data_IF_815047160846
#
_entry.id   IF_815047160846
#
_cell.length_a   1.000
_cell.length_b   1.000
_cell.length_c   1.000
_cell.angle_alpha   90.00
_cell.angle_beta   90.00
_cell.angle_gamma   90.00
#
_symmetry.space_group_name_H-M   'P 1'
#
loop_
_entity.id
_entity.type
_entity.pdbx_description
1 polymer ?
#
# COMPACT_ATOMS: atom_id res chain seq x y z
N UNK A 1 71.56 2.71 -40.88
CA UNK A 1 70.18 2.50 -40.19
C UNK A 1 70.26 3.30 -38.96
N UNK A 2 69.21 4.32 -39.29
CA UNK A 2 68.67 4.95 -38.49
C UNK A 2 67.50 4.11 -37.43
N UNK A 3 67.32 3.54 -36.16
CA UNK A 3 66.72 3.38 -35.27
C UNK A 3 65.56 3.80 -35.30
N UNK A 4 64.15 3.79 -35.70
CA UNK A 4 63.43 4.92 -35.39
C UNK A 4 62.62 4.41 -33.84
N UNK A 5 61.96 5.43 -32.71
CA UNK A 5 61.53 4.79 -31.83
C UNK A 5 60.02 4.27 -32.15
N UNK A 6 59.98 3.39 -31.68
CA UNK A 6 57.92 2.84 -31.46
C UNK A 6 57.91 3.81 -30.55
N UNK A 7 56.74 4.71 -30.53
CA UNK A 7 56.05 4.86 -29.68
C UNK A 7 54.85 4.35 -29.35
N UNK A 8 54.75 3.69 -28.58
CA UNK A 8 53.68 2.44 -27.95
C UNK A 8 52.88 4.08 -27.19
N UNK A 9 51.59 4.11 -28.11
CA UNK A 9 50.69 4.87 -27.58
C UNK A 9 49.40 3.99 -26.08
N UNK A 10 49.89 3.65 -25.53
CA UNK A 10 48.85 3.20 -24.51
C UNK A 10 47.54 3.75 -24.63
N UNK A 11 46.43 3.39 -24.83
CA UNK A 11 45.78 4.12 -25.10
C UNK A 11 44.78 3.15 -23.59
N UNK A 12 44.52 4.14 -22.40
CA UNK A 12 44.14 3.63 -21.71
C UNK A 12 42.43 2.95 -21.58
N UNK A 13 42.29 1.90 -22.18
CA UNK A 13 41.01 1.54 -22.11
C UNK A 13 40.68 1.46 -20.65
N UNK A 14 39.18 1.66 -20.47
CA UNK A 14 38.75 2.14 -19.09
C UNK A 14 38.21 0.36 -18.43
N UNK A 15 38.77 0.63 -17.53
CA UNK A 15 38.83 -1.07 -16.91
C UNK A 15 38.04 -1.11 -15.97
N UNK A 16 37.00 -0.95 -16.53
CA UNK A 16 35.76 -1.89 -15.82
C UNK A 16 34.53 -2.89 -16.49
N UNK A 17 34.31 -3.99 -15.52
CA UNK A 17 33.22 -4.99 -16.62
C UNK A 17 32.30 -4.77 -17.36
N UNK A 18 31.78 -5.51 -18.56
CA UNK A 18 30.56 -4.80 -19.35
C UNK A 18 29.48 -4.12 -18.71
N UNK A 19 29.35 -5.07 -17.66
CA UNK A 19 27.85 -4.47 -16.46
C UNK A 19 28.16 -3.44 -15.76
N UNK A 20 29.60 -3.10 -15.34
CA UNK A 20 29.49 -1.84 -14.97
C UNK A 20 29.55 -0.94 -15.55
N UNK A 21 30.20 -0.64 -17.07
CA UNK A 21 30.11 0.18 -17.76
C UNK A 21 28.63 0.69 -18.26
N UNK A 22 27.77 -0.47 -18.56
CA UNK A 22 26.40 -0.14 -18.54
C UNK A 22 25.69 0.08 -17.51
N UNK A 23 26.55 0.13 -16.27
CA UNK A 23 25.35 0.62 -15.54
C UNK A 23 25.97 2.31 -15.22
N UNK A 24 27.08 2.26 -15.15
CA UNK A 24 27.51 4.00 -15.27
C UNK A 24 26.93 4.88 -16.51
N UNK A 25 26.73 4.50 -17.48
CA UNK A 25 25.98 4.79 -18.85
C UNK A 25 24.55 4.82 -18.41
N UNK A 26 23.35 3.98 -17.82
CA UNK A 26 22.46 4.52 -16.97
C UNK A 26 21.92 5.31 -16.23
N UNK A 27 22.95 5.26 -15.36
CA UNK A 27 23.04 6.47 -14.31
C UNK A 27 23.60 7.59 -14.60
N UNK A 28 24.45 7.71 -15.46
CA UNK A 28 24.57 9.02 -16.52
C UNK A 28 23.37 9.74 -16.93
N UNK A 29 22.80 8.86 -17.83
CA UNK A 29 21.68 9.31 -18.79
C UNK A 29 20.68 9.50 -17.98
N UNK A 30 20.59 8.23 -16.88
CA UNK A 30 18.87 8.38 -16.44
C UNK A 30 18.86 9.67 -15.21
N UNK A 31 20.25 10.59 -14.49
CA UNK A 31 20.37 10.99 -13.88
C UNK A 31 20.22 12.44 -14.19
N UNK A 32 20.71 12.69 -15.71
CA UNK A 32 20.37 13.81 -16.62
C UNK A 32 19.26 14.11 -16.91
N UNK A 33 17.90 13.52 -17.65
CA UNK A 33 17.10 12.95 -17.63
C UNK A 33 16.05 13.24 -16.03
N UNK A 34 16.55 12.94 -15.09
CA UNK A 34 15.68 13.02 -13.85
C UNK A 34 15.93 14.44 -13.92
N UNK A 35 17.11 15.47 -13.58
CA UNK A 35 17.09 16.68 -13.02
C UNK A 35 16.57 17.49 -14.11
N UNK A 36 16.16 17.20 -15.36
CA UNK A 36 15.55 17.46 -16.38
C UNK A 36 13.78 17.33 -16.30
N UNK A 37 13.56 17.05 -14.85
CA UNK A 37 12.38 16.37 -14.64
C UNK A 37 11.25 15.18 -16.05
N UNK A 38 11.97 14.84 -16.43
CA UNK A 38 11.98 14.00 -17.39
C UNK A 38 11.42 12.26 -16.76
N UNK A 39 11.02 12.24 -15.47
CA UNK A 39 10.97 11.30 -14.90
C UNK A 39 10.65 9.78 -15.67
N UNK A 40 9.38 9.55 -16.65
CA UNK A 40 9.45 8.50 -17.03
C UNK A 40 10.70 7.99 -18.03
N UNK A 41 11.63 8.78 -18.40
CA UNK A 41 12.58 8.70 -19.59
C UNK A 41 13.98 9.07 -18.55
N UNK A 42 14.08 9.14 -17.48
CA UNK A 42 14.81 8.56 -16.46
C UNK A 42 14.40 7.58 -15.75
N UNK A 43 13.45 6.97 -15.63
CA UNK A 43 12.95 5.84 -15.36
C UNK A 43 13.64 4.56 -16.21
N UNK A 44 13.13 4.43 -17.31
CA UNK A 44 13.60 3.75 -18.59
C UNK A 44 15.28 3.46 -18.90
N UNK A 45 16.02 4.25 -18.66
CA UNK A 45 17.63 4.62 -18.69
C UNK A 45 17.69 3.99 -17.13
N UNK A 46 17.51 4.00 -16.12
CA UNK A 46 17.76 3.31 -15.13
C UNK A 46 17.14 1.68 -14.81
N UNK A 47 16.13 1.73 -15.95
CA UNK A 47 15.57 0.16 -16.00
C UNK A 47 17.19 -0.45 -16.79
N UNK A 48 17.90 -0.01 -17.91
CA UNK A 48 19.39 -0.48 -18.39
C UNK A 48 19.78 -1.42 -17.75
N UNK A 49 19.83 -1.08 -16.41
CA UNK A 49 21.34 -1.49 -15.56
C UNK A 49 20.71 -2.40 -14.21
N UNK A 50 19.57 -3.18 -14.48
CA UNK A 50 18.80 -3.87 -13.08
C UNK A 50 19.63 -4.79 -12.16
N UNK A 51 20.88 -4.86 -12.29
CA UNK A 51 21.72 -5.57 -11.59
C UNK A 51 22.52 -4.82 -10.81
N UNK A 52 22.48 -2.86 -11.10
CA UNK A 52 22.71 -2.12 -10.01
C UNK A 52 22.25 -1.08 -9.32
N UNK A 53 22.54 -1.14 -7.71
CA UNK A 53 21.65 -0.88 -6.72
C UNK A 53 21.51 0.20 -6.67
N UNK A 54 21.89 1.31 -7.17
CA UNK A 54 21.73 2.64 -7.47
C UNK A 54 21.01 3.18 -8.63
N UNK A 55 20.79 1.92 -9.77
CA UNK A 55 19.89 2.27 -10.68
C UNK A 55 18.56 2.02 -10.29
N UNK A 56 18.26 0.49 -9.69
CA UNK A 56 17.15 0.33 -9.04
C UNK A 56 16.72 1.24 -8.16
N UNK A 57 17.44 2.18 -7.18
CA UNK A 57 17.29 3.30 -6.10
C UNK A 57 16.51 4.13 -6.60
N UNK A 58 17.46 4.51 -8.06
CA UNK A 58 16.74 6.17 -8.58
C UNK A 58 15.80 5.92 -9.68
N UNK A 59 15.27 4.54 -9.94
CA UNK A 59 14.09 4.20 -10.55
C UNK A 59 13.20 4.38 -9.50
N UNK A 60 13.70 4.00 -8.29
CA UNK A 60 12.49 4.28 -6.69
C UNK A 60 12.29 5.48 -6.95
N UNK A 61 13.23 6.67 -6.55
CA UNK A 61 13.41 7.83 -6.53
C UNK A 61 12.37 8.72 -8.31
N UNK A 62 12.67 7.93 -9.59
CA UNK A 62 11.99 8.69 -10.67
C UNK A 62 10.29 8.01 -10.02
N UNK A 63 10.17 7.24 -10.18
CA UNK A 63 8.62 6.82 -9.60
C UNK A 63 7.80 7.65 -8.23
N UNK A 64 8.66 7.89 -7.82
CA UNK A 64 8.20 8.63 -6.10
C UNK A 64 7.98 10.08 -6.84
N UNK A 65 8.71 10.69 -7.52
CA UNK A 65 8.67 11.77 -8.26
C UNK A 65 7.20 11.82 -9.18
N UNK A 66 7.04 10.86 -9.32
CA UNK A 66 5.99 10.68 -11.18
C UNK A 66 4.64 10.45 -9.61
N UNK A 67 4.64 10.04 -8.50
CA UNK A 67 3.74 9.34 -7.79
C UNK A 67 2.74 8.27 -7.83
N UNK A 68 4.20 7.99 -8.20
CA UNK A 68 3.56 6.37 -8.82
C UNK A 68 4.08 5.03 -7.51
N UNK A 69 3.26 5.23 -6.55
CA UNK A 69 3.75 4.68 -4.73
C UNK A 69 4.27 3.17 -5.16
N UNK A 70 3.26 2.45 -5.70
CA UNK A 70 3.17 0.96 -6.10
C UNK A 70 4.79 0.64 -6.75
N UNK A 71 5.08 1.63 -7.24
CA UNK A 71 6.06 1.27 -7.93
C UNK A 71 7.60 1.46 -7.60
N UNK A 72 7.19 2.64 -6.77
CA UNK A 72 8.91 3.33 -5.85
C UNK A 72 8.61 2.48 -4.80
N UNK A 73 7.47 1.87 -3.83
CA UNK A 73 7.54 0.77 -3.00
C UNK A 73 8.44 -0.44 -3.37
N UNK A 74 8.20 -1.02 -5.02
CA UNK A 74 8.48 -1.93 -5.21
C UNK A 74 10.28 -1.76 -5.44
N UNK A 75 10.80 -0.95 -5.58
CA UNK A 75 12.34 -0.61 -6.39
C UNK A 75 13.19 -0.33 -5.11
N UNK A 76 12.16 0.24 -4.23
CA UNK A 76 13.20 0.82 -2.98
C UNK A 76 13.44 -0.35 -2.29
N UNK A 77 11.95 -1.48 -1.86
CA UNK A 77 12.06 -2.62 -1.35
C UNK A 77 13.44 -3.42 -2.00
N UNK A 78 13.66 -3.73 -3.34
CA UNK A 78 14.34 -4.38 -4.24
C UNK A 78 15.94 -3.58 -3.79
N UNK A 79 16.04 -2.32 -4.05
CA UNK A 79 17.55 -1.84 -3.30
C UNK A 79 17.25 -2.22 -2.14
N UNK A 80 17.02 -1.81 -1.31
CA UNK A 80 17.04 -2.18 -0.06
C UNK A 80 17.19 -3.54 0.82
N UNK A 81 17.81 -4.56 -0.63
CA UNK A 81 17.90 -6.33 -0.31
C UNK A 81 18.89 -6.24 -1.25
N UNK A 82 19.33 -5.58 -1.37
CA UNK A 82 21.04 -6.40 -2.86
C UNK A 82 22.26 -5.69 -1.95
N UNK A 83 23.18 -6.20 -2.50
CA UNK A 83 23.91 -6.59 -2.22
C UNK A 83 25.05 -5.05 -2.39
N UNK A 84 24.80 -4.43 -1.29
CA UNK A 84 25.21 -2.64 -1.19
C UNK A 84 25.57 -2.58 0.05
N UNK A 85 26.47 -1.40 0.33
CA UNK A 85 26.97 -0.77 1.73
C UNK A 85 25.19 -0.42 2.92
N UNK A 86 26.01 -0.91 3.94
CA UNK A 86 24.96 -0.37 5.07
C UNK A 86 24.22 0.87 5.18
N UNK A 87 25.13 1.69 4.69
CA UNK A 87 24.14 3.18 4.30
C UNK A 87 23.40 3.51 2.85
N UNK A 88 23.75 2.49 1.72
CA UNK A 88 23.12 2.78 0.66
C UNK A 88 21.70 1.62 1.17
N UNK A 89 21.83 0.38 1.87
CA UNK A 89 20.25 -0.19 2.15
C UNK A 89 19.74 0.91 3.20
N UNK A 90 19.95 1.52 4.04
CA UNK A 90 19.75 2.28 4.84
C UNK A 90 18.86 4.01 4.05
N UNK A 91 19.39 3.99 3.31
CA UNK A 91 18.59 5.05 1.65
C UNK A 91 17.63 4.66 1.37
N UNK A 92 17.75 3.54 0.89
CA UNK A 92 17.17 2.69 0.35
C UNK A 92 15.41 2.13 1.40
N UNK A 93 15.90 2.20 2.63
CA UNK A 93 14.79 1.51 3.74
C UNK A 93 13.81 2.99 3.98
N UNK A 94 14.90 4.30 4.57
CA UNK A 94 14.53 5.33 4.03
C UNK A 94 13.19 6.06 3.13
N UNK A 95 13.50 5.59 1.80
CA UNK A 95 12.84 6.26 1.02
C UNK A 95 11.63 4.87 0.58
N UNK A 96 11.63 3.91 0.93
CA UNK A 96 10.38 2.67 1.15
C UNK A 96 9.49 3.06 2.14
N UNK A 97 10.02 3.77 3.11
CA UNK A 97 9.38 4.56 4.41
C UNK A 97 8.55 5.61 3.84
N UNK A 98 8.94 6.32 3.35
CA UNK A 98 8.53 7.91 2.40
C UNK A 98 7.62 7.18 1.69
N UNK A 99 8.08 6.54 0.97
CA UNK A 99 6.93 5.82 -0.42
C UNK A 99 5.52 5.40 -0.11
N UNK A 100 5.56 4.62 1.13
CA UNK A 100 4.23 3.48 2.02
C UNK A 100 3.93 4.79 3.26
N UNK A 101 4.38 6.07 3.70
CA UNK A 101 3.77 7.29 4.37
C UNK A 101 3.18 8.04 3.37
N UNK A 102 3.51 8.20 1.96
CA UNK A 102 3.04 8.60 0.90
C UNK A 102 1.76 8.07 0.50
N UNK A 103 1.68 6.92 0.18
CA UNK A 103 0.66 5.87 -0.09
C UNK A 103 -0.21 5.95 1.14
N UNK A 104 0.02 6.14 2.32
CA UNK A 104 -1.12 5.94 3.43
C UNK A 104 -2.02 7.60 3.38
N UNK A 105 -1.00 8.53 3.32
CA UNK A 105 -1.49 10.12 3.09
C UNK A 105 -2.31 10.25 1.77
N UNK A 106 -2.11 9.68 0.86
CA UNK A 106 -2.98 9.52 -0.54
C UNK A 106 -4.19 8.78 -0.33
N UNK A 107 -4.39 7.60 0.77
CA UNK A 107 -5.48 6.95 0.95
C UNK A 107 -6.03 7.32 2.09
N UNK A 108 -5.64 8.10 3.13
CA UNK A 108 -6.72 9.01 4.06
C UNK A 108 -7.51 10.48 3.39
N UNK A 109 -7.00 10.84 2.34
CA UNK A 109 -6.98 12.11 1.80
C UNK A 109 -8.29 11.46 1.32
N UNK A 110 -8.19 10.35 -0.06
CA UNK A 110 -9.38 9.74 -0.72
C UNK A 110 -10.80 9.09 0.30
N UNK A 111 -10.01 8.64 1.55
CA UNK A 111 -10.95 8.29 2.74
C UNK A 111 -12.01 9.02 3.01
N UNK A 112 -11.56 10.35 3.13
CA UNK A 112 -12.39 11.99 3.78
C UNK A 112 -13.10 11.93 2.61
N UNK A 113 -12.21 11.98 1.66
CA UNK A 113 -13.39 12.42 0.38
C UNK A 113 -14.71 11.36 -0.32
N UNK A 114 -14.42 9.99 0.42
CA UNK A 114 -15.62 8.95 0.14
C UNK A 114 -16.34 9.31 1.79
N UNK A 115 -15.64 9.56 2.14
CA UNK A 115 -17.06 9.92 3.57
C UNK A 115 -17.89 10.92 3.90
N UNK A 116 -17.11 11.97 3.19
CA UNK A 116 -17.89 13.04 3.00
C UNK A 116 -19.03 13.13 2.01
N UNK A 117 -18.65 12.36 0.59
CA UNK A 117 -19.87 12.01 -0.11
C UNK A 117 -20.94 11.03 0.42
N UNK A 118 -20.17 9.96 1.42
CA UNK A 118 -21.27 9.32 1.80
C UNK A 118 -22.05 9.71 2.60
N UNK A 119 -21.89 11.05 3.81
CA UNK A 119 -22.19 11.47 4.79
C UNK A 119 -23.63 12.26 3.88
N UNK A 120 -23.20 12.98 2.57
CA UNK A 120 -24.23 13.54 1.49
C UNK A 120 -25.21 12.61 1.20
N UNK A 121 -25.01 11.08 1.08
CA UNK A 121 -26.28 10.29 0.51
C UNK A 121 -27.39 10.31 1.97
N UNK A 122 -28.19 10.49 1.56
CA UNK A 122 -29.53 10.34 2.55
C UNK A 122 -30.42 9.36 1.50
N UNK A 123 -31.05 8.35 2.41
CA UNK A 123 -32.05 7.63 1.74
C UNK A 123 -33.50 7.45 1.58
N UNK A 124 -33.72 8.55 0.43
CA UNK A 124 -35.02 9.61 1.04
C UNK A 124 -35.77 9.70 -1.31
N UNK A 125 -37.25 9.77 -0.40
CA UNK A 125 -37.91 9.68 -2.04
C UNK A 125 -39.15 9.47 -1.76
N UNK A 126 -39.88 9.43 -2.86
CA UNK A 126 -41.37 8.51 -2.81
C UNK A 126 -41.09 7.24 -3.28
N UNK A 127 -40.65 6.77 -4.13
CA UNK A 127 -40.14 5.47 -4.84
C UNK A 127 -39.51 4.52 -4.17
N UNK A 128 -39.68 3.10 -4.26
CA UNK A 128 -38.56 2.03 -3.54
C UNK A 128 -37.31 1.82 -4.27
N UNK A 129 -37.20 1.90 -6.12
CA UNK A 129 -36.36 2.30 -7.10
C UNK A 129 -35.57 3.56 -6.44
N UNK A 130 -35.69 4.44 -6.75
CA UNK A 130 -34.90 5.43 -6.12
C UNK A 130 -33.84 5.36 -4.25
N UNK A 131 -34.86 4.55 -3.54
CA UNK A 131 -34.24 4.03 -2.35
C UNK A 131 -33.48 3.34 -2.40
N UNK A 132 -33.49 2.20 -3.50
CA UNK A 132 -32.54 1.15 -3.79
C UNK A 132 -31.46 1.57 -4.35
N UNK A 133 -31.41 2.39 -5.12
CA UNK A 133 -30.50 2.68 -5.77
C UNK A 133 -29.68 3.68 -4.98
N UNK A 134 -29.64 4.50 -3.69
CA UNK A 134 -29.15 5.59 -2.85
C UNK A 134 -28.52 4.66 -2.06
N UNK A 135 -28.99 3.25 -1.51
CA UNK A 135 -28.53 2.70 -0.62
C UNK A 135 -27.71 1.86 -1.10
N UNK A 136 -27.47 1.20 -2.52
CA UNK A 136 -26.48 0.30 -2.89
C UNK A 136 -25.14 1.41 -3.57
N UNK A 137 -25.60 2.82 -3.41
CA UNK A 137 -24.29 3.52 -3.97
C UNK A 137 -23.67 3.85 -2.29
N UNK A 138 -24.71 4.14 -1.25
CA UNK A 138 -24.26 4.64 -0.13
C UNK A 138 -23.15 2.77 0.27
N UNK A 139 -23.70 1.98 0.03
CA UNK A 139 -22.97 0.42 0.58
C UNK A 139 -21.70 0.29 -0.14
N UNK A 140 -21.46 1.13 -1.22
CA UNK A 140 -20.73 0.42 -2.49
C UNK A 140 -19.35 1.47 -1.68
N UNK A 141 -19.57 2.64 -1.82
CA UNK A 141 -19.00 4.17 -0.77
C UNK A 141 -18.33 3.70 0.47
N UNK A 142 -19.18 3.02 1.10
CA UNK A 142 -18.57 2.63 2.65
C UNK A 142 -17.31 1.69 2.22
N UNK A 143 -17.89 0.38 1.23
CA UNK A 143 -17.09 -0.50 1.29
C UNK A 143 -15.63 0.03 0.63
N UNK A 144 -15.92 1.05 -0.08
CA UNK A 144 -14.70 1.66 -0.35
C UNK A 144 -13.77 2.41 0.43
N UNK A 145 -14.17 3.07 1.15
CA UNK A 145 -13.91 3.86 2.95
C UNK A 145 -13.37 2.60 3.30
N UNK A 146 -13.89 1.61 4.19
CA UNK A 146 -13.00 0.72 4.54
C UNK A 146 -11.80 0.35 4.12
N UNK A 147 -11.82 -0.48 2.21
CA UNK A 147 -10.75 -0.65 2.11
C UNK A 147 -9.60 0.11 1.82
N UNK A 148 -10.09 1.48 2.25
CA UNK A 148 -8.88 2.61 2.06
C UNK A 148 -8.32 2.80 3.88
N UNK A 149 -9.33 2.61 4.55
CA UNK A 149 -8.87 2.70 5.85
C UNK A 149 -7.74 1.38 6.41
N UNK A 150 -8.12 0.29 5.71
CA UNK A 150 -7.56 -0.54 6.01
C UNK A 150 -5.95 -0.53 5.01
N UNK A 151 -6.18 -0.03 3.70
CA UNK A 151 -4.48 0.34 2.92
C UNK A 151 -3.82 1.36 4.19
N UNK A 152 -4.09 2.13 4.45
CA UNK A 152 -3.48 3.30 5.33
C UNK A 152 -3.20 2.41 6.80
N UNK A 153 -3.69 1.78 6.96
CA UNK A 153 -3.38 0.85 8.53
C UNK A 153 -2.30 0.37 8.05
N UNK A 154 -2.09 -0.58 6.87
CA UNK A 154 -1.06 -1.55 6.56
C UNK A 154 0.50 -0.68 5.93
N UNK A 155 -0.09 0.68 5.27
CA UNK A 155 1.20 1.49 4.46
C UNK A 155 1.61 2.49 5.86
N UNK A 156 0.95 2.86 6.97
CA UNK A 156 1.55 3.33 7.87
C UNK A 156 2.87 2.44 9.04
N UNK A 157 1.83 0.90 9.22
CA UNK A 157 3.08 -0.34 9.53
C UNK A 157 4.37 -0.43 8.74
N UNK A 158 3.69 -0.13 7.37
CA UNK A 158 4.97 -0.57 6.41
C UNK A 158 6.15 0.52 6.41
N UNK A 159 5.73 1.77 6.52
CA UNK A 159 6.50 3.01 6.54
C UNK A 159 7.40 3.12 8.24
N UNK A 160 6.41 2.44 8.99
CA UNK A 160 6.88 2.60 10.30
C UNK A 160 8.27 1.82 10.75
N UNK A 161 7.68 0.50 9.86
CA UNK A 161 9.18 -0.86 10.11
C UNK A 161 10.27 -0.51 8.98
N UNK A 162 10.20 0.52 7.91
CA UNK A 162 11.12 0.66 6.76
C UNK A 162 11.66 1.51 7.59
N UNK A 163 11.51 2.77 8.14
CA UNK A 163 11.94 3.75 9.05
C UNK A 163 12.94 2.93 10.14
N UNK A 164 12.21 2.35 10.85
CA UNK A 164 13.14 1.68 12.22
C UNK A 164 14.32 0.90 11.23
N UNK A 165 14.03 -0.08 10.14
CA UNK A 165 14.74 -0.45 9.46
C UNK A 165 15.96 0.12 8.57
N UNK A 166 16.20 1.75 8.27
CA UNK A 166 16.57 2.60 8.49
C UNK A 166 17.73 2.75 9.53
N UNK A 167 16.97 3.46 10.67
CA UNK A 167 17.52 3.36 11.76
C UNK A 167 18.92 2.19 12.12
N UNK A 168 18.14 1.44 12.25
CA UNK A 168 19.31 -0.07 12.81
C UNK A 168 20.67 -0.07 11.47
N UNK A 169 20.58 0.97 10.89
CA UNK A 169 21.88 0.67 9.95
C UNK A 169 22.69 1.85 10.28
N UNK A 170 21.60 3.37 10.09
CA UNK A 170 21.86 4.47 10.25
C UNK A 170 21.47 5.09 11.56
N UNK A 171 21.70 5.17 12.79
CA UNK A 171 21.18 5.46 13.71
C UNK A 171 20.97 7.36 13.73
N UNK A 172 22.05 7.95 13.22
CA UNK A 172 22.01 9.12 13.41
C UNK A 172 21.06 9.52 12.41
N UNK A 173 20.38 8.81 11.05
CA UNK A 173 19.42 9.80 10.30
C UNK A 173 18.75 10.52 11.05
N UNK A 174 18.48 12.08 10.73
CA UNK A 174 17.77 12.86 11.79
C UNK A 174 16.23 13.26 11.24
N UNK A 175 16.55 12.54 9.82
CA UNK A 175 14.77 12.71 9.03
C UNK A 175 14.42 11.63 9.37
N UNK A 176 15.52 10.05 9.16
CA UNK A 176 14.16 9.31 9.65
C UNK A 176 14.08 9.05 10.78
N UNK A 177 14.70 9.54 11.89
CA UNK A 177 13.92 9.49 13.17
C UNK A 177 12.79 10.49 13.41
N UNK A 178 12.78 11.66 12.18
CA UNK A 178 12.17 12.55 12.58
C UNK A 178 10.47 11.80 11.87
N UNK A 179 10.76 11.25 10.73
CA UNK A 179 9.62 10.70 10.07
C UNK A 179 8.96 9.39 10.46
N UNK A 180 9.77 8.41 11.07
CA UNK A 180 9.47 7.15 12.41
C UNK A 180 8.56 7.98 13.63
N UNK A 181 8.96 8.83 14.31
CA UNK A 181 7.97 9.75 15.29
C UNK A 181 6.64 10.27 14.73
N UNK A 182 7.08 10.70 13.53
CA UNK A 182 6.05 11.57 12.87
C UNK A 182 5.43 10.19 12.39
N UNK A 183 5.31 9.12 11.80
CA UNK A 183 4.41 8.07 11.50
C UNK A 183 4.10 7.27 12.84
N UNK A 184 4.74 7.35 13.96
CA UNK A 184 3.96 6.69 15.07
C UNK A 184 2.96 7.50 15.81
N UNK A 185 2.96 8.82 15.35
CA UNK A 185 1.58 9.48 15.84
C UNK A 185 0.62 9.58 14.42
N UNK A 186 0.81 9.67 13.63
CA UNK A 186 -0.19 9.37 12.56
C UNK A 186 -1.21 7.49 13.29
N UNK A 187 -0.47 6.64 13.51
CA UNK A 187 -0.74 5.37 14.04
C UNK A 187 -1.72 5.78 15.15
N UNK A 188 -1.19 6.27 16.22
CA UNK A 188 -1.81 6.24 17.50
C UNK A 188 -2.69 7.52 17.74
N UNK A 189 -3.11 7.99 16.91
CA UNK A 189 -4.04 8.76 16.23
C UNK A 189 -5.30 8.31 15.20
N UNK A 190 -5.24 7.45 14.87
CA UNK A 190 -6.58 6.40 14.26
C UNK A 190 -7.29 6.24 14.95
N UNK A 191 -8.70 6.02 14.68
CA UNK A 191 -9.90 5.59 15.63
C UNK A 191 -9.61 4.26 15.65
N UNK A 192 -9.14 3.69 14.91
CA UNK A 192 -8.88 2.16 14.69
C UNK A 192 -8.03 1.20 14.43
N UNK A 193 -6.66 1.97 15.14
CA UNK A 193 -5.29 1.37 14.72
C UNK A 193 -5.35 -0.01 16.09
N UNK A 194 -6.04 -1.12 15.47
CA UNK A 194 -5.71 -2.41 16.59
C UNK A 194 -4.59 -2.22 17.30
N UNK A 195 -4.80 -2.53 18.44
CA UNK A 195 -3.95 -2.96 19.64
C UNK A 195 -3.09 -4.28 19.02
N UNK A 196 -1.88 -3.75 18.34
CA UNK A 196 -1.12 -4.84 18.39
C UNK A 196 0.31 -4.04 18.81
N UNK A 197 0.96 -4.60 20.12
CA UNK A 197 2.33 -4.60 20.63
C UNK A 197 2.79 -3.83 21.49
N UNK A 198 2.15 -3.57 22.55
CA UNK A 198 2.91 -3.44 23.88
C UNK A 198 1.70 -3.19 25.21
N UNK A 199 1.81 -4.37 26.25
CA UNK A 199 1.56 -4.79 27.24
C UNK A 199 1.27 -3.83 28.21
N UNK A 200 -0.33 -4.43 28.79
CA UNK A 200 -0.58 -3.92 29.84
C UNK A 200 -2.18 -3.88 30.16
N UNK A 201 -2.46 -4.61 30.73
CA UNK A 201 -3.84 -4.70 31.80
C UNK A 201 -5.13 -4.86 31.85
N UNK A 202 -5.64 -6.18 32.09
CA UNK A 202 -6.82 -6.74 32.18
C UNK A 202 -8.28 -5.96 31.56
N UNK A 203 -8.68 -6.25 30.65
CA UNK A 203 -10.39 -7.16 30.82
C UNK A 203 -11.09 -6.13 30.15
N UNK A 204 -11.49 -5.91 29.15
CA UNK A 204 -13.34 -6.53 28.50
C UNK A 204 -13.28 -7.17 27.43
N UNK A 205 -14.14 -8.22 27.19
CA UNK A 205 -14.45 -8.90 26.35
C UNK A 205 -15.26 -8.50 25.23
N UNK A 206 -15.23 -8.15 23.84
CA UNK A 206 -15.21 -8.07 22.79
C UNK A 206 -15.25 -9.09 22.29
N UNK A 207 -16.38 -9.25 21.51
CA UNK A 207 -15.95 -10.74 21.04
C UNK A 207 -15.53 -10.83 19.62
N UNK A 208 -14.48 -10.90 18.86
CA UNK A 208 -13.68 -10.52 17.88
C UNK A 208 -14.38 -11.76 16.95
N UNK A 209 -14.58 -11.60 15.57
CA UNK A 209 -15.26 -12.99 14.83
C UNK A 209 -13.89 -13.90 14.44
N UNK A 210 -14.61 -15.11 15.04
CA UNK A 210 -13.32 -15.82 13.63
C UNK A 210 -12.90 -15.56 12.61
N UNK A 211 -11.52 -16.29 12.45
CA UNK A 211 -11.37 -16.26 11.16
C UNK A 211 -12.24 -16.77 9.99
N UNK A 212 -12.65 -18.22 10.05
CA UNK A 212 -13.91 -18.34 9.85
C UNK A 212 -14.84 -17.70 9.56
N UNK A 213 -15.41 -17.07 10.40
CA UNK A 213 -16.48 -16.19 10.27
C UNK A 213 -16.42 -15.10 9.50
N UNK A 214 -15.24 -14.43 9.30
CA UNK A 214 -14.95 -13.74 8.07
C UNK A 214 -14.67 -14.47 6.64
N UNK A 215 -14.46 -15.28 6.84
CA UNK A 215 -14.53 -16.37 5.51
C UNK A 215 -16.04 -16.43 5.08
N UNK A 216 -16.83 -16.89 5.94
CA UNK A 216 -18.49 -16.88 5.55
C UNK A 216 -19.10 -15.63 5.61
N UNK A 217 -18.58 -14.49 6.01
CA UNK A 217 -18.86 -13.27 5.88
C UNK A 217 -18.45 -12.83 4.39
N UNK A 218 -17.15 -12.71 3.55
CA UNK A 218 -16.57 -12.40 2.55
C UNK A 218 -17.56 -13.58 1.52
N UNK A 219 -18.18 -14.44 1.90
CA UNK A 219 -18.78 -15.55 0.67
C UNK A 219 -20.08 -15.01 0.56
N UNK A 220 -20.92 -14.53 1.83
CA UNK A 220 -22.18 -13.85 1.85
C UNK A 220 -21.87 -12.52 1.05
N UNK A 221 -20.71 -11.84 1.27
CA UNK A 221 -20.57 -10.37 0.27
C UNK A 221 -20.69 -10.70 -0.93
N UNK A 222 -19.71 -11.99 -1.49
CA UNK A 222 -19.85 -11.93 -3.12
C UNK A 222 -21.09 -12.19 -3.33
N UNK A 223 -21.71 -12.88 -2.45
CA UNK A 223 -23.59 -13.42 -3.15
C UNK A 223 -24.00 -11.98 -3.16
N UNK A 224 -23.84 -11.16 -2.23
CA UNK A 224 -24.90 -9.74 -2.00
C UNK A 224 -24.51 -8.56 -3.00
N UNK A 225 -23.52 -8.92 -3.67
CA UNK A 225 -22.86 -8.32 -4.85
C UNK A 225 -23.65 -9.08 -6.28
N UNK A 226 -23.62 -10.68 -6.01
CA UNK A 226 -24.44 -10.91 -7.20
C UNK A 226 -26.12 -10.72 -7.07
N UNK A 227 -26.09 -9.68 -5.98
CA UNK A 227 -27.91 -9.91 -5.91
C UNK A 227 -28.68 -10.97 -5.24
N UNK A 228 -27.67 -12.31 -4.92
CA UNK A 228 -28.31 -13.48 -4.59
C UNK A 228 -28.63 -13.02 -2.92
N UNK A 229 -29.63 -12.72 -2.85
CA UNK A 229 -29.64 -12.59 -1.17
C UNK A 229 -30.10 -13.56 -0.83
N UNK A 230 -31.34 -14.09 -0.94
CA UNK A 230 -31.46 -15.55 -0.15
C UNK A 230 -30.40 -16.63 -0.03
N UNK A 231 -29.60 -16.72 -1.12
CA UNK A 231 -28.58 -17.84 -0.90
C UNK A 231 -27.19 -17.14 0.14
N UNK A 232 -26.99 -15.49 0.19
CA UNK A 232 -26.03 -14.99 1.36
C UNK A 232 -26.67 -15.27 2.52
N UNK A 233 -28.06 -14.88 2.49
CA UNK A 233 -28.79 -15.38 4.18
C UNK A 233 -28.66 -16.88 4.59
N UNK A 234 -28.54 -17.85 3.73
CA UNK A 234 -28.63 -18.96 3.58
C UNK A 234 -27.09 -19.53 4.31
N UNK A 235 -26.32 -18.76 3.75
CA UNK A 235 -24.52 -18.82 4.15
C UNK A 235 -24.63 -18.37 5.04
N UNK A 236 -25.19 -17.23 5.63
CA UNK A 236 -24.90 -16.44 6.98
C UNK A 236 -25.00 -17.33 8.17
N UNK A 237 -26.80 -17.82 7.90
CA UNK A 237 -27.54 -18.80 8.62
C UNK A 237 -27.16 -20.19 9.55
N UNK A 238 -26.37 -20.45 7.69
CA UNK A 238 -25.56 -21.77 8.16
C UNK A 238 -24.69 -22.01 8.65
N UNK A 239 -23.56 -20.18 8.68
CA UNK A 239 -22.34 -20.34 9.21
C UNK A 239 -22.58 -19.88 10.84
N UNK A 240 -23.52 -19.57 10.93
CA UNK A 240 -23.84 -19.23 12.47
C UNK A 240 -24.06 -20.12 13.49
N UNK A 241 -24.68 -21.67 12.73
CA UNK A 241 -24.71 -22.95 13.34
C UNK A 241 -23.17 -23.37 13.30
N UNK A 242 -21.68 -23.07 12.73
CA UNK A 242 -20.95 -23.30 12.84
C UNK A 242 -19.82 -22.71 13.11
N UNK A 243 -20.08 -21.39 13.50
CA UNK A 243 -19.48 -20.42 14.29
C UNK A 243 -20.33 -19.42 14.97
N UNK A 244 -20.23 -19.67 16.19
CA UNK A 244 -21.22 -18.59 16.95
C UNK A 244 -20.95 -17.22 17.01
N UNK A 245 -19.59 -16.94 16.79
CA UNK A 245 -18.77 -15.52 16.75
C UNK A 245 -20.08 -14.62 15.54
N UNK A 246 -20.29 -15.35 14.39
CA UNK A 246 -21.18 -14.28 14.06
C UNK A 246 -22.63 -14.27 14.58
N UNK A 247 -22.62 -14.20 15.59
CA UNK A 247 -23.93 -13.93 16.59
C UNK A 247 -23.65 -12.25 16.60
N UNK A 248 -22.64 -12.09 16.29
CA UNK A 248 -22.10 -10.12 16.51
C UNK A 248 -22.92 -9.94 15.11
N UNK A 249 -22.79 -10.55 14.10
CA UNK A 249 -23.55 -10.20 12.82
C UNK A 249 -25.53 -10.20 12.48
N UNK A 250 -25.80 -10.81 13.84
CA UNK A 250 -27.45 -10.40 13.90
C UNK A 250 -28.03 -9.47 12.84
N UNK A 251 -27.62 -8.32 13.04
CA UNK A 251 -27.88 -7.40 12.49
C UNK A 251 -28.20 -7.12 10.57
N UNK A 252 -26.93 -7.91 10.35
CA UNK A 252 -26.41 -8.07 8.40
C UNK A 252 -27.38 -9.31 8.31
N UNK A 253 -27.52 -10.25 9.35
CA UNK A 253 -28.99 -11.29 8.72
C UNK A 253 -30.14 -11.09 8.53
N UNK A 254 -30.47 -9.96 9.41
CA UNK A 254 -31.79 -9.37 9.62
C UNK A 254 -32.08 -8.70 8.26
N UNK A 255 -30.53 -7.72 7.74
CA UNK A 255 -30.99 -7.18 6.74
C UNK A 255 -31.21 -7.63 5.52
N UNK A 256 -30.57 -9.03 5.38
CA UNK A 256 -30.79 -10.31 4.58
C UNK A 256 -32.22 -10.40 4.00
N UNK A 257 -32.67 -10.80 5.39
CA UNK A 257 -34.27 -11.81 5.59
C UNK A 257 -35.35 -10.40 4.73
N UNK A 258 -35.04 -9.32 5.57
CA UNK A 258 -36.20 -8.03 5.15
C UNK A 258 -35.79 -8.01 3.21
N UNK A 259 -34.45 -7.73 3.17
CA UNK A 259 -34.74 -8.13 1.42
C UNK A 259 -35.05 -9.06 0.43
N UNK A 260 -34.61 -10.40 1.24
CA UNK A 260 -35.61 -11.61 0.56
C UNK A 260 -36.80 -11.76 0.58
N UNK A 261 -37.08 -11.56 1.68
CA UNK A 261 -38.92 -11.12 1.82
C UNK A 261 -40.03 -9.86 0.59
N UNK A 262 -39.03 -9.18 0.95
CA UNK A 262 -39.20 -8.09 0.01
C UNK A 262 -39.21 -8.66 -1.83
N UNK A 263 -38.04 -9.33 -1.61
CA UNK A 263 -38.07 -9.38 -3.52
C UNK A 263 -39.29 -10.90 -3.90
N UNK A 264 -39.63 -11.46 -2.88
CA UNK A 264 -40.83 -12.53 -2.82
C UNK A 264 -42.02 -12.02 -2.80
N UNK A 265 -42.40 -10.91 -2.38
CA UNK A 265 -43.52 -10.10 -2.61
C UNK A 265 -44.02 -9.06 -3.40
N UNK A 266 -42.67 -9.17 -4.83
CA UNK A 266 -42.88 -8.36 -6.05
C UNK A 266 -43.31 -9.40 -7.05
#
# INVERSE_FOLDING_TARGET
>A
MRNLPVIAAVLLVGCGSEQEQLAERALRHGAARYNDGQFPAADSSFAEAPLDERAVFDRGNANFRMRQWTSAIAHFREAATMDSSRLEQARARFNLGNAHLAEAMLADTLARQQQELLDGIRVEGPDIATKVSQFVLRDSIQRDVQRLQALIDSSLTAALESFRASLRNQPTDDDARYNFAYTQRLITRRPNAGDDGSKGGDGDKDKELSARAQQIMKKADELVEQYKFEEALSVMQQGLKEDPSLKAKKEYMDKLDVVTKAAKAS
#
